data_IF_332449563275
#
_entry.id   IF_332449563275
#
_cell.length_a   1.000
_cell.length_b   1.000
_cell.length_c   1.000
_cell.angle_alpha   90.00
_cell.angle_beta   90.00
_cell.angle_gamma   90.00
#
_symmetry.space_group_name_H-M   'P 1'
#
loop_
_entity.id
_entity.type
_entity.pdbx_description
1 polymer ?
#
# COMPACT_ATOMS: atom_id res chain seq x y z
N UNK A 1 -56.55 -27.36 -29.61
CA UNK A 1 -56.35 -26.15 -28.32
C UNK A 1 -56.08 -25.15 -28.84
N UNK A 2 -56.06 -24.00 -28.49
CA UNK A 2 -55.71 -22.61 -28.43
C UNK A 2 -55.32 -22.69 -27.15
N UNK A 3 -54.08 -21.16 -27.39
CA UNK A 3 -53.98 -20.67 -26.37
C UNK A 3 -53.45 -19.22 -26.88
N UNK A 4 -54.02 -18.44 -27.22
CA UNK A 4 -53.88 -16.99 -27.37
C UNK A 4 -52.46 -16.22 -26.62
N UNK A 5 -51.54 -15.27 -26.66
CA UNK A 5 -50.68 -14.28 -26.07
C UNK A 5 -51.35 -13.16 -26.79
N UNK A 6 -51.70 -11.91 -25.94
CA UNK A 6 -51.60 -10.59 -26.04
C UNK A 6 -50.66 -9.73 -26.14
N UNK A 7 -50.33 -9.17 -26.81
CA UNK A 7 -49.35 -7.78 -26.87
C UNK A 7 -50.44 -6.89 -26.29
N UNK A 8 -50.14 -5.75 -25.38
CA UNK A 8 -50.38 -4.76 -24.70
C UNK A 8 -49.05 -3.86 -24.27
N UNK A 9 -49.09 -2.85 -25.64
CA UNK A 9 -47.75 -1.85 -25.13
C UNK A 9 -48.78 -0.71 -24.50
N UNK A 10 -48.10 0.30 -23.63
CA UNK A 10 -47.76 1.69 -22.56
C UNK A 10 -46.84 2.15 -22.65
N UNK A 11 -46.80 3.14 -23.34
CA UNK A 11 -46.31 4.67 -23.14
C UNK A 11 -46.63 5.43 -21.81
N UNK A 12 -45.86 5.61 -21.23
CA UNK A 12 -45.78 6.97 -20.50
C UNK A 12 -44.46 7.68 -20.23
N UNK A 13 -44.72 8.65 -21.04
CA UNK A 13 -44.25 10.13 -20.79
C UNK A 13 -43.01 10.64 -19.43
N UNK A 14 -42.18 11.48 -19.88
CA UNK A 14 -41.60 12.71 -19.04
C UNK A 14 -42.13 12.66 -17.70
N UNK A 15 -41.41 13.37 -16.68
CA UNK A 15 -41.49 14.52 -15.52
C UNK A 15 -40.02 15.08 -15.44
N UNK A 16 -39.87 16.43 -15.78
CA UNK A 16 -39.19 17.02 -15.66
C UNK A 16 -39.55 17.79 -14.38
N UNK A 17 -38.61 18.07 -13.40
CA UNK A 17 -38.55 18.78 -12.49
C UNK A 17 -37.13 19.41 -12.20
N UNK A 18 -37.48 21.42 -12.47
CA UNK A 18 -36.66 22.42 -12.39
C UNK A 18 -37.15 22.55 -10.47
N UNK A 19 -36.01 22.94 -9.86
CA UNK A 19 -36.27 23.73 -8.60
C UNK A 19 -34.75 24.67 -8.23
N UNK A 20 -34.78 25.43 -8.19
CA UNK A 20 -33.52 26.78 -8.30
C UNK A 20 -33.38 27.21 -7.10
N UNK A 21 -32.57 27.96 -6.58
CA UNK A 21 -32.29 28.90 -5.20
C UNK A 21 -31.56 27.98 -4.09
N UNK A 22 -30.33 28.18 -3.13
CA UNK A 22 -30.19 29.85 -3.04
C UNK A 22 -28.89 29.60 -2.40
N UNK A 23 -27.61 30.63 -2.71
CA UNK A 23 -26.86 31.23 -2.37
C UNK A 23 -26.99 31.58 -0.82
N UNK A 24 -26.11 31.13 0.25
CA UNK A 24 -25.52 32.30 1.36
C UNK A 24 -24.37 31.71 1.66
N UNK A 25 -23.44 32.86 1.72
CA UNK A 25 -22.15 33.03 1.93
C UNK A 25 -22.50 33.27 3.51
N UNK A 26 -21.65 32.73 4.37
CA UNK A 26 -21.11 33.27 5.79
C UNK A 26 -19.67 33.30 6.13
N UNK A 27 -19.01 34.08 5.58
CA UNK A 27 -17.55 34.16 6.04
C UNK A 27 -17.52 34.54 7.68
N UNK A 28 -16.60 33.71 8.40
CA UNK A 28 -15.71 34.16 9.70
C UNK A 28 -14.73 33.39 9.82
N UNK A 29 -13.59 35.29 9.55
CA UNK A 29 -12.11 35.17 9.46
C UNK A 29 -11.96 35.28 10.98
N UNK A 30 -11.17 34.53 11.97
CA UNK A 30 -10.85 34.46 13.45
C UNK A 30 -9.41 34.76 13.20
N UNK A 31 -8.39 36.12 13.67
CA UNK A 31 -7.07 36.33 13.96
C UNK A 31 -6.88 35.65 15.23
N UNK A 32 -5.42 35.18 14.86
CA UNK A 32 -4.85 34.81 16.13
C UNK A 32 -3.92 36.03 16.82
N UNK A 33 -4.11 35.96 18.54
CA UNK A 33 -3.20 36.71 19.14
C UNK A 33 -1.28 36.67 19.15
N UNK A 34 -0.91 37.71 18.84
CA UNK A 34 0.59 37.75 18.67
C UNK A 34 0.60 38.38 20.09
N UNK A 35 1.63 37.70 21.28
CA UNK A 35 2.24 37.68 22.19
C UNK A 35 3.93 38.08 22.10
N UNK A 36 3.92 39.17 21.77
CA UNK A 36 5.56 39.95 22.14
C UNK A 36 5.79 39.18 24.05
N UNK A 37 7.63 39.09 24.19
CA UNK A 37 7.97 38.88 25.28
C UNK A 37 9.62 39.17 24.53
N UNK A 38 10.15 40.12 25.58
CA UNK A 38 11.86 40.45 25.51
C UNK A 38 12.46 39.83 26.31
N UNK A 39 13.63 39.63 25.61
CA UNK A 39 15.54 39.72 26.37
C UNK A 39 15.73 39.14 27.22
N UNK A 40 16.39 39.15 27.47
CA UNK A 40 18.07 38.77 26.96
C UNK A 40 19.26 38.06 27.50
N UNK A 41 20.30 37.84 26.74
CA UNK A 41 21.67 37.58 27.11
C UNK A 41 21.92 36.11 27.69
N UNK A 42 23.21 35.53 27.58
CA UNK A 42 24.44 35.79 27.20
C UNK A 42 25.37 34.21 27.27
N UNK A 43 26.03 34.16 25.83
CA UNK A 43 27.18 33.11 25.77
C UNK A 43 28.30 33.17 26.25
N UNK A 44 28.59 32.56 27.64
CA UNK A 44 29.97 31.80 28.31
C UNK A 44 31.56 31.33 27.47
N UNK A 45 31.68 32.51 27.01
CA UNK A 45 33.45 32.37 26.69
C UNK A 45 33.85 31.10 27.50
N UNK A 46 34.65 30.22 27.11
CA UNK A 46 35.91 29.89 27.60
C UNK A 46 37.06 29.85 26.87
N UNK A 47 37.92 30.32 27.12
CA UNK A 47 39.50 30.40 26.64
C UNK A 47 40.11 29.41 27.32
N UNK A 48 40.69 28.36 26.39
CA UNK A 48 41.53 27.73 26.75
C UNK A 48 42.39 27.53 25.50
N UNK A 49 43.88 28.18 25.22
CA UNK A 49 44.63 28.12 25.00
C UNK A 49 45.86 27.31 25.04
N UNK A 50 46.43 26.28 23.71
CA UNK A 50 47.64 25.22 23.88
C UNK A 50 47.95 25.54 22.74
N UNK A 51 49.11 25.88 22.38
CA UNK A 51 50.41 25.91 21.03
C UNK A 51 50.07 24.46 20.55
N UNK A 52 50.70 24.13 19.09
CA UNK A 52 50.77 23.03 19.05
C UNK A 52 52.27 22.60 18.63
N UNK A 53 52.63 21.31 19.21
CA UNK A 53 53.49 20.59 18.75
C UNK A 53 53.21 19.57 17.60
N UNK A 54 54.56 19.98 16.89
CA UNK A 54 54.94 19.58 15.30
C UNK A 54 55.22 17.68 15.83
N UNK A 55 54.21 17.26 15.36
CA UNK A 55 55.46 15.65 14.95
C UNK A 55 54.81 15.02 13.85
N UNK A 56 56.03 14.49 13.38
CA UNK A 56 56.11 14.24 11.72
C UNK A 56 55.10 12.53 12.07
N UNK A 57 54.21 12.27 11.37
CA UNK A 57 53.88 10.83 11.27
C UNK A 57 53.73 10.61 9.83
N UNK A 58 54.66 9.39 9.12
CA UNK A 58 54.91 9.14 8.07
C UNK A 58 53.85 8.60 7.39
N UNK A 59 53.33 8.65 5.84
CA UNK A 59 52.43 8.38 5.32
C UNK A 59 52.29 6.55 5.38
N UNK A 60 51.25 6.02 5.76
CA UNK A 60 50.56 4.63 5.75
C UNK A 60 50.17 4.54 4.33
N UNK A 61 50.87 3.85 3.31
CA UNK A 61 50.28 3.08 2.36
C UNK A 61 49.18 2.74 2.14
N UNK A 62 48.11 3.28 2.14
CA UNK A 62 46.65 2.96 1.53
C UNK A 62 46.48 1.75 0.48
N UNK A 63 46.66 0.07 0.80
CA UNK A 63 46.23 -0.51 0.18
C UNK A 63 44.82 -0.58 -0.38
N UNK A 64 44.86 -0.40 -1.74
CA UNK A 64 43.40 -0.73 -2.25
C UNK A 64 42.95 -1.61 -1.80
N UNK A 65 41.81 -2.11 -1.05
CA UNK A 65 41.17 -3.29 -0.98
C UNK A 65 39.84 -2.87 -1.97
N UNK A 66 39.99 -3.98 -2.87
CA UNK A 66 38.98 -4.49 -3.98
C UNK A 66 37.58 -4.38 -3.72
N UNK A 67 36.96 -3.54 -3.08
CA UNK A 67 35.53 -4.04 -3.34
C UNK A 67 34.89 -4.85 -4.28
N UNK A 68 35.37 -6.14 -4.36
CA UNK A 68 33.99 -7.02 -4.78
C UNK A 68 33.17 -6.35 -4.31
N UNK A 69 32.33 -5.92 -5.82
CA UNK A 69 30.68 -5.59 -5.51
C UNK A 69 30.02 -7.05 -5.87
N UNK A 70 30.12 -7.76 -4.89
CA UNK A 70 29.00 -9.11 -4.94
C UNK A 70 27.97 -8.51 -5.41
N UNK A 71 27.79 -8.85 -6.52
CA UNK A 71 26.38 -8.33 -7.72
C UNK A 71 25.40 -9.77 -7.24
N UNK A 72 24.42 -9.61 -5.94
CA UNK A 72 23.61 -10.82 -5.74
C UNK A 72 22.42 -10.42 -6.91
N UNK A 73 22.51 -11.51 -7.91
CA UNK A 73 21.75 -11.90 -8.73
C UNK A 73 20.59 -11.92 -8.01
N UNK A 74 19.68 -10.87 -8.08
CA UNK A 74 18.13 -11.02 -7.31
C UNK A 74 17.39 -11.82 -8.67
N UNK A 75 16.90 -13.12 -8.05
CA UNK A 75 15.71 -13.60 -8.54
C UNK A 75 14.67 -12.46 -9.09
N UNK A 76 14.63 -12.26 -10.63
CA UNK A 76 13.77 -11.24 -10.38
C UNK A 76 11.96 -12.01 -10.25
N UNK A 77 11.65 -11.28 -9.05
CA UNK A 77 10.29 -11.57 -9.16
C UNK A 77 9.23 -10.70 -10.03
N UNK A 78 8.49 -10.94 -10.28
CA UNK A 78 7.77 -11.08 -11.87
C UNK A 78 5.85 -11.19 -11.19
N UNK A 79 5.05 -10.37 -11.20
CA UNK A 79 3.80 -10.70 -10.98
C UNK A 79 2.80 -10.46 -12.05
N UNK A 80 2.09 -11.47 -12.73
CA UNK A 80 1.54 -10.84 -13.52
C UNK A 80 -0.22 -11.48 -13.55
N UNK A 81 -0.91 -10.27 -14.20
CA UNK A 81 -2.29 -10.76 -12.98
C UNK A 81 -3.18 -9.76 -13.72
N UNK A 82 -4.44 -9.93 -13.44
CA UNK A 82 -5.46 -8.69 -13.64
C UNK A 82 -5.14 -7.51 -12.29
N UNK A 83 -5.59 -6.75 -12.16
CA UNK A 83 -5.41 -5.52 -11.63
C UNK A 83 -6.74 -5.39 -10.97
N UNK A 84 -7.02 -4.73 -9.59
CA UNK A 84 -8.21 -4.53 -9.15
C UNK A 84 -7.73 -2.70 -8.45
N UNK A 85 -8.85 -1.52 -9.21
CA UNK A 85 -8.83 -0.67 -9.03
C UNK A 85 -9.22 -0.36 -7.61
N UNK A 86 -8.58 1.01 -6.91
CA UNK A 86 -9.12 1.53 -6.05
C UNK A 86 -8.68 2.74 -5.64
N UNK A 87 -9.32 4.31 -5.33
CA UNK A 87 -9.24 5.40 -5.26
C UNK A 87 -8.17 5.64 -3.84
N UNK A 88 -8.53 7.12 -3.13
CA UNK A 88 -7.73 7.35 -2.40
C UNK A 88 -8.34 7.45 -1.40
N UNK A 89 -7.51 6.76 -0.05
CA UNK A 89 -8.21 6.80 1.50
C UNK A 89 -8.87 5.82 1.36
N UNK A 90 -8.59 4.58 1.23
CA UNK A 90 -8.77 3.01 1.41
C UNK A 90 -8.50 2.79 2.77
N UNK A 91 -9.21 2.95 3.73
CA UNK A 91 -9.10 2.56 4.96
C UNK A 91 -9.19 1.30 5.58
N UNK A 92 -8.41 0.92 7.25
CA UNK A 92 -8.54 -0.43 7.42
C UNK A 92 -9.91 -1.29 7.64
N UNK A 93 -11.17 -0.41 7.78
CA UNK A 93 -12.29 -0.88 7.23
C UNK A 93 -13.03 -1.41 6.27
N UNK A 94 -12.69 -0.31 5.43
CA UNK A 94 -12.92 -0.99 3.95
C UNK A 94 -12.29 -1.94 3.44
N UNK A 95 -10.63 -2.18 3.89
CA UNK A 95 -10.19 -3.58 3.59
C UNK A 95 -10.50 -4.62 4.26
N UNK A 96 -11.22 -4.65 5.94
CA UNK A 96 -11.53 -5.82 6.61
C UNK A 96 -12.43 -4.88 7.51
N UNK A 97 -13.95 -5.13 7.89
CA UNK A 97 -14.20 -4.39 8.69
C UNK A 97 -14.70 -5.30 10.09
N UNK A 98 -14.85 -4.34 10.78
CA UNK A 98 -14.68 -4.61 12.71
C UNK A 98 -14.91 -5.85 12.93
N UNK A 99 -15.94 -6.45 12.62
CA UNK A 99 -16.76 -7.31 12.64
C UNK A 99 -15.66 -8.69 12.63
N UNK A 100 -15.13 -8.84 11.33
CA UNK A 100 -14.46 -9.98 11.03
C UNK A 100 -13.09 -10.24 11.78
N UNK A 101 -12.57 -9.68 12.33
CA UNK A 101 -12.03 -9.18 13.31
C UNK A 101 -11.25 -10.13 14.68
N UNK A 102 -12.29 -11.32 14.76
CA UNK A 102 -12.48 -12.23 15.77
C UNK A 102 -11.80 -13.60 15.07
N UNK A 103 -11.74 -13.66 13.53
CA UNK A 103 -10.90 -14.55 12.99
C UNK A 103 -9.46 -14.45 13.26
N UNK A 104 -8.97 -15.84 13.31
CA UNK A 104 -7.34 -16.12 13.68
C UNK A 104 -6.32 -16.33 12.68
N UNK A 105 -5.46 -15.29 12.25
CA UNK A 105 -4.58 -16.00 11.18
C UNK A 105 -4.23 -17.28 11.32
N UNK A 106 -3.47 -17.03 12.44
CA UNK A 106 -3.05 -18.83 12.27
C UNK A 106 -3.83 -19.99 12.33
N UNK A 107 -4.96 -19.82 12.30
CA UNK A 107 -5.65 -21.32 11.80
C UNK A 107 -6.01 -20.80 9.88
N UNK A 108 -5.92 -22.16 9.51
CA UNK A 108 -5.69 -21.95 8.55
C UNK A 108 -7.04 -21.76 7.63
N UNK A 109 -8.19 -22.55 8.45
CA UNK A 109 -9.63 -22.51 7.44
C UNK A 109 -9.90 -21.23 7.60
N UNK A 110 -9.70 -20.53 9.12
CA UNK A 110 -9.72 -18.62 9.27
C UNK A 110 -9.44 -17.88 8.87
N UNK A 111 -7.76 -18.18 8.46
CA UNK A 111 -7.26 -17.45 7.30
C UNK A 111 -7.82 -17.55 6.03
N UNK A 112 -7.87 -18.51 5.40
CA UNK A 112 -8.87 -19.03 4.17
C UNK A 112 -9.90 -17.65 4.57
N UNK A 113 -10.91 -17.74 5.38
CA UNK A 113 -12.14 -17.36 5.63
C UNK A 113 -11.96 -15.82 5.87
N UNK A 114 -10.51 -14.81 6.14
CA UNK A 114 -10.00 -13.65 5.97
C UNK A 114 -10.28 -13.41 4.58
N UNK A 115 -9.21 -13.88 3.39
CA UNK A 115 -9.58 -13.64 2.00
C UNK A 115 -10.87 -13.81 1.44
N UNK A 116 -11.98 -14.19 2.09
CA UNK A 116 -13.58 -14.05 1.46
C UNK A 116 -14.10 -12.98 1.88
N UNK A 117 -13.12 -12.17 3.06
CA UNK A 117 -13.50 -10.41 3.61
C UNK A 117 -12.83 -9.50 3.18
N UNK A 118 -11.53 -9.69 1.88
CA UNK A 118 -10.96 -8.79 1.86
C UNK A 118 -11.87 -7.74 1.05
N UNK A 119 -11.65 -6.52 1.25
CA UNK A 119 -12.04 -5.06 0.69
C UNK A 119 -13.60 -5.44 0.75
N UNK A 120 -14.11 -6.32 1.45
CA UNK A 120 -15.56 -6.13 1.78
C UNK A 120 -16.45 -4.64 2.16
N UNK A 121 -15.54 -4.28 3.19
CA UNK A 121 -16.15 -2.67 3.40
C UNK A 121 -16.08 -1.52 2.55
N UNK A 122 -15.57 -1.64 0.90
CA UNK A 122 -15.83 -0.59 0.04
C UNK A 122 -17.06 -0.31 0.14
N UNK A 123 -17.08 1.43 -0.36
CA UNK A 123 -18.28 1.72 -0.73
C UNK A 123 -19.40 1.11 -2.12
N UNK A 124 -20.64 1.44 -1.77
CA UNK A 124 -21.49 0.88 -3.21
C UNK A 124 -20.84 1.70 -4.53
N UNK A 125 -20.10 2.28 -4.23
CA UNK A 125 -19.63 3.00 -5.69
C UNK A 125 -18.59 1.96 -6.94
N UNK A 126 -18.30 1.27 -5.68
CA UNK A 126 -17.37 0.11 -6.44
C UNK A 126 -18.07 -0.70 -6.65
N UNK A 127 -18.65 -0.92 -8.02
CA UNK A 127 -19.62 -1.88 -8.57
C UNK A 127 -19.09 -3.27 -8.77
N UNK A 128 -17.80 -3.63 -8.98
CA UNK A 128 -16.85 -4.91 -9.30
C UNK A 128 -16.76 -4.95 -7.54
N UNK A 129 -17.15 -6.26 -7.29
CA UNK A 129 -16.68 -6.81 -5.96
C UNK A 129 -15.22 -7.70 -6.23
N UNK A 130 -14.41 -7.58 -4.82
CA UNK A 130 -13.00 -7.75 -5.11
C UNK A 130 -12.91 -9.47 -5.04
N UNK A 131 -13.49 -9.98 -4.34
CA UNK A 131 -13.72 -11.57 -4.18
C UNK A 131 -15.10 -11.53 -4.55
N UNK A 132 -15.53 -12.61 -5.71
CA UNK A 132 -16.54 -13.18 -5.72
C UNK A 132 -17.56 -13.97 -4.61
N UNK A 133 -19.09 -13.81 -4.66
CA UNK A 133 -19.81 -14.54 -3.66
C UNK A 133 -19.26 -16.11 -3.64
N UNK A 134 -19.03 -16.31 -2.27
CA UNK A 134 -18.82 -17.65 -2.19
C UNK A 134 -17.27 -18.24 -2.65
N UNK A 135 -16.69 -17.09 -2.58
CA UNK A 135 -14.94 -17.63 -3.37
C UNK A 135 -14.53 -16.59 -1.82
N UNK A 136 -12.97 -17.61 -1.67
CA UNK A 136 -11.86 -17.33 -0.93
C UNK A 136 -10.36 -16.60 -1.26
N UNK A 137 -10.62 -16.43 -2.58
CA UNK A 137 -9.34 -16.38 -3.46
C UNK A 137 -10.29 -15.25 -4.50
N UNK A 138 -9.65 -13.45 -4.72
CA UNK A 138 -9.79 -13.21 -5.79
C UNK A 138 -9.29 -13.44 -7.14
N UNK A 139 -9.88 -12.92 -7.71
CA UNK A 139 -9.11 -13.46 -9.44
C UNK A 139 -7.58 -11.88 -9.77
N UNK A 140 -7.92 -11.36 -8.89
CA UNK A 140 -7.23 -9.97 -8.77
C UNK A 140 -5.76 -10.49 -7.51
N UNK A 141 -4.81 -10.59 -7.94
CA UNK A 141 -3.50 -11.07 -7.56
C UNK A 141 -2.89 -9.13 -6.83
N UNK A 142 -3.38 -8.21 -7.69
CA UNK A 142 -2.62 -6.73 -7.83
C UNK A 142 -3.67 -5.95 -7.86
N UNK A 143 -3.75 -4.93 -6.71
CA UNK A 143 -4.75 -4.14 -6.56
C UNK A 143 -3.90 -2.75 -6.80
N UNK A 144 -4.06 -1.72 -7.54
CA UNK A 144 -3.77 -0.37 -8.06
C UNK A 144 -4.75 0.71 -7.18
N UNK A 145 -3.62 1.63 -6.13
CA UNK A 145 -4.43 2.35 -5.30
C UNK A 145 -4.14 3.84 -5.84
N UNK A 146 -4.76 4.52 -4.95
CA UNK A 146 -4.44 6.30 -5.25
C UNK A 146 -3.79 6.45 -3.60
N UNK A 147 -3.85 7.90 -3.19
CA UNK A 147 -3.11 8.26 -1.90
C UNK A 147 -3.34 7.65 -1.26
N UNK A 148 -2.63 7.78 -0.05
CA UNK A 148 -2.92 7.08 1.64
C UNK A 148 -3.62 5.48 1.95
N UNK A 149 -2.94 4.73 0.94
CA UNK A 149 -3.83 3.91 0.80
C UNK A 149 -3.38 2.71 2.56
N UNK A 150 -4.43 1.99 2.98
CA UNK A 150 -4.41 1.63 4.41
C UNK A 150 -4.17 2.72 5.44
N UNK A 151 -4.96 3.16 5.39
CA UNK A 151 -4.96 4.68 6.23
C UNK A 151 -5.93 4.41 7.72
N UNK A 152 -6.42 4.78 7.92
CA UNK A 152 -7.43 4.94 9.64
C UNK A 152 -6.25 3.42 10.74
N UNK A 153 -7.10 2.73 11.33
CA UNK A 153 -6.80 2.02 12.43
C UNK A 153 -5.34 0.99 12.14
N UNK A 154 -4.83 0.78 12.95
CA UNK A 154 -3.72 -0.20 13.30
C UNK A 154 -4.57 -1.54 13.47
N UNK A 155 -4.81 -1.97 12.59
CA UNK A 155 -5.07 -3.49 12.13
C UNK A 155 -4.40 -4.12 11.48
N UNK A 156 -3.57 -4.80 11.76
CA UNK A 156 -2.71 -6.47 11.23
C UNK A 156 -3.33 -7.42 10.02
N UNK A 157 -4.43 -7.50 10.70
CA UNK A 157 -5.80 -8.40 9.45
C UNK A 157 -6.13 -7.69 8.19
N UNK A 158 -5.69 -6.40 8.18
CA UNK A 158 -5.96 -5.65 6.53
C UNK A 158 -5.06 -5.95 5.55
N UNK A 159 -3.37 -6.18 5.77
CA UNK A 159 -2.77 -6.85 4.63
C UNK A 159 -3.01 -8.39 4.54
N UNK A 160 -3.38 -9.26 6.29
CA UNK A 160 -3.30 -10.95 5.63
C UNK A 160 -4.80 -10.56 4.70
N UNK A 161 -5.65 -10.09 5.31
CA UNK A 161 -6.96 -10.33 4.95
C UNK A 161 -6.41 -10.50 3.11
N UNK A 162 -5.81 -9.31 2.61
CA UNK A 162 -5.54 -9.69 1.31
C UNK A 162 -4.53 -9.93 0.99
N UNK A 163 -3.26 -10.58 1.50
CA UNK A 163 -2.71 -11.79 1.20
C UNK A 163 -3.72 -13.38 1.28
N UNK A 164 -4.73 -13.56 1.96
CA UNK A 164 -5.36 -14.60 2.36
C UNK A 164 -6.03 -14.60 0.93
N UNK A 165 -6.47 -13.20 0.54
CA UNK A 165 -7.14 -13.30 -0.96
C UNK A 165 -6.24 -13.66 -1.75
N UNK A 166 -5.02 -14.15 -1.99
CA UNK A 166 -4.34 -13.93 -3.15
C UNK A 166 -3.75 -12.67 -3.41
N UNK A 167 -3.54 -11.51 -3.11
CA UNK A 167 -3.07 -10.69 -3.58
C UNK A 167 -1.51 -11.01 -3.21
N UNK A 168 -0.54 -10.91 -4.21
CA UNK A 168 0.64 -10.58 -4.51
C UNK A 168 1.16 -8.99 -4.17
N UNK A 169 0.98 -8.34 -4.45
CA UNK A 169 1.28 -6.73 -4.88
C UNK A 169 0.01 -6.07 -4.48
N UNK A 170 -0.01 -4.74 -3.66
CA UNK A 170 -0.36 -3.47 -3.64
C UNK A 170 0.40 -2.12 -4.73
N UNK A 171 -0.04 -1.61 -5.52
CA UNK A 171 0.68 -0.19 -5.98
C UNK A 171 0.09 0.79 -5.37
N UNK A 172 0.39 1.52 -5.32
CA UNK A 172 -0.06 2.83 -4.93
C UNK A 172 0.77 4.16 -5.23
N UNK A 173 -0.03 5.52 -4.94
CA UNK A 173 0.95 6.49 -4.65
C UNK A 173 1.20 6.94 -3.58
N UNK A 174 1.16 6.16 -2.25
CA UNK A 174 1.48 6.36 -1.20
C UNK A 174 0.75 5.37 -0.13
N UNK A 175 0.82 4.89 1.20
CA UNK A 175 0.69 4.47 2.10
C UNK A 175 0.86 4.74 3.57
N UNK A 176 -0.33 4.60 4.25
CA UNK A 176 0.05 4.86 6.00
C UNK A 176 0.83 4.28 6.07
N UNK A 177 1.17 4.50 7.08
CA UNK A 177 2.89 4.08 7.62
C UNK A 177 2.70 3.44 8.44
N UNK A 178 1.40 2.57 9.22
CA UNK A 178 1.44 1.42 9.84
C UNK A 178 0.67 0.20 9.03
N UNK A 179 0.08 0.64 8.08
CA UNK A 179 -0.48 -0.40 6.69
C UNK A 179 1.01 -0.63 6.30
N UNK A 180 1.64 -0.36 5.80
CA UNK A 180 3.08 -0.36 5.24
C UNK A 180 3.74 -1.27 6.17
N UNK A 181 3.97 -0.78 7.11
CA UNK A 181 4.54 -1.76 8.53
C UNK A 181 4.25 -3.04 8.81
N UNK A 182 3.11 -3.01 8.85
CA UNK A 182 2.07 -4.16 9.15
C UNK A 182 2.59 -5.26 8.04
N UNK A 183 2.32 -4.79 6.86
CA UNK A 183 3.02 -5.08 5.35
C UNK A 183 4.15 -5.99 5.30
N UNK A 184 5.05 -5.62 6.07
CA UNK A 184 6.07 -5.70 6.31
C UNK A 184 6.60 -6.65 7.25
N UNK A 185 5.67 -6.26 7.85
CA UNK A 185 5.95 -7.34 9.26
C UNK A 185 5.50 -8.80 9.22
N UNK A 186 4.47 -9.09 8.71
CA UNK A 186 3.23 -10.17 8.32
C UNK A 186 3.71 -11.18 6.73
N UNK A 187 4.49 -10.14 6.45
CA UNK A 187 4.67 -10.59 4.43
C UNK A 187 3.85 -11.02 3.68
N UNK A 188 2.80 -10.41 3.81
CA UNK A 188 1.68 -11.13 3.03
C UNK A 188 1.44 -10.26 1.71
N UNK A 189 1.53 -9.14 1.73
CA UNK A 189 1.57 -8.51 0.02
C UNK A 189 2.80 -7.56 -0.30
N UNK A 190 2.80 -7.27 -0.80
CA UNK A 190 4.66 -5.77 -1.56
C UNK A 190 3.49 -4.25 -1.80
N UNK A 191 3.86 -3.64 -0.74
CA UNK A 191 3.31 -2.48 -0.91
C UNK A 191 4.37 -1.66 -1.56
N UNK A 192 3.75 -1.46 -2.95
CA UNK A 192 4.76 -0.27 -3.75
C UNK A 192 4.61 0.65 -3.80
N UNK A 193 5.07 1.57 -3.65
CA UNK A 193 4.46 2.96 -4.40
C UNK A 193 5.25 3.95 -5.95
N UNK A 194 4.16 4.50 -6.52
CA UNK A 194 4.25 5.13 -7.33
C UNK A 194 4.52 6.37 -7.59
N UNK A 195 5.22 7.05 -8.07
CA UNK A 195 5.32 8.51 -8.40
C UNK A 195 4.38 8.87 -9.23
N UNK A 196 3.22 8.41 -10.08
CA UNK A 196 1.91 8.85 -10.79
C UNK A 196 0.80 8.19 -10.48
N UNK A 197 -0.42 8.71 -10.53
CA UNK A 197 -1.81 8.31 -10.38
C UNK A 197 -1.76 7.31 -11.36
N UNK A 198 -1.83 5.98 -11.03
CA UNK A 198 -1.64 4.81 -11.84
C UNK A 198 -3.07 4.58 -12.15
N UNK A 199 -4.22 4.47 -10.71
CA UNK A 199 -5.15 4.10 -10.24
C UNK A 199 -6.20 4.97 -11.53
N UNK A 200 -6.02 6.01 -12.05
CA UNK A 200 -6.68 7.33 -13.19
C UNK A 200 -6.07 6.78 -14.42
N UNK A 201 -5.12 5.98 -14.94
CA UNK A 201 -4.70 5.39 -15.94
C UNK A 201 -5.26 3.83 -16.33
N UNK A 202 -5.69 2.94 -15.33
CA UNK A 202 -5.60 1.82 -15.24
C UNK A 202 -7.09 1.57 -14.92
N UNK A 203 -7.73 0.33 -15.65
CA UNK A 203 -9.52 0.17 -15.45
C UNK A 203 -9.08 -1.60 -14.02
N UNK A 204 -10.11 -1.54 -13.48
CA UNK A 204 -10.44 -2.83 -13.28
C UNK A 204 -10.29 -3.99 -14.21
N UNK A 205 -9.84 -5.21 -13.60
CA UNK A 205 -9.36 -6.06 -15.32
C UNK A 205 -8.41 -5.63 -15.84
N UNK A 206 -7.98 -4.64 -16.42
CA UNK A 206 -6.27 -4.64 -17.23
C UNK A 206 -5.52 -5.61 -16.96
N UNK A 207 -4.57 -6.13 -17.63
CA UNK A 207 -4.01 -7.43 -17.43
C UNK A 207 -2.67 -6.40 -17.40
N UNK A 208 -2.09 -7.00 -15.96
CA UNK A 208 -0.44 -6.10 -15.68
C UNK A 208 0.26 -6.66 -14.96
N UNK A 209 1.61 -6.24 -15.52
CA UNK A 209 2.69 -7.25 -15.01
C UNK A 209 3.31 -5.98 -13.80
N UNK A 210 4.56 -6.63 -12.90
CA UNK A 210 4.61 -6.15 -11.91
C UNK A 210 6.08 -6.85 -11.73
N UNK A 211 7.13 -5.70 -11.98
CA UNK A 211 8.83 -6.44 -12.21
C UNK A 211 9.25 -5.74 -10.75
N UNK A 212 9.74 -6.59 -9.43
CA UNK A 212 10.50 -5.76 -8.75
C UNK A 212 11.64 -5.56 -8.82
N UNK A 213 12.68 -6.53 -9.62
CA UNK A 213 13.75 -5.74 -9.78
C UNK A 213 14.04 -4.78 -10.92
N UNK A 214 13.64 -4.64 -11.46
CA UNK A 214 13.54 -2.87 -12.34
C UNK A 214 12.72 -2.29 -11.74
N UNK A 215 11.71 -2.39 -10.89
CA UNK A 215 10.58 -1.64 -9.62
C UNK A 215 9.60 -0.76 -11.24
N UNK A 216 8.96 -1.67 -11.85
CA UNK A 216 8.11 -0.83 -13.17
C UNK A 216 6.73 -1.48 -12.76
N UNK A 217 5.78 -1.03 -13.09
CA UNK A 217 4.81 -1.82 -13.92
C UNK A 217 4.19 -1.75 -15.19
N UNK A 218 4.04 -2.55 -15.78
CA UNK A 218 3.24 -2.80 -17.28
C UNK A 218 2.04 -3.16 -17.31
N UNK A 219 1.57 -1.85 -17.85
CA UNK A 219 0.05 -2.33 -18.34
C UNK A 219 -0.23 -2.89 -19.68
N UNK A 220 -0.18 -4.06 -19.96
CA UNK A 220 -0.57 -5.17 -20.89
C UNK A 220 -1.60 -4.74 -21.99
N UNK A 221 -2.57 -4.60 -21.30
CA UNK A 221 -3.90 -4.01 -22.00
C UNK A 221 -3.57 -2.62 -22.68
N UNK A 222 -3.35 -1.56 -21.88
CA UNK A 222 -3.20 -0.11 -22.79
C UNK A 222 -1.35 -0.22 -23.63
N UNK A 223 -0.53 -1.04 -23.04
CA UNK A 223 0.77 -0.64 -23.70
C UNK A 223 1.39 0.16 -23.00
N UNK A 224 1.28 0.64 -21.70
CA UNK A 224 1.79 2.08 -20.73
C UNK A 224 2.63 1.22 -20.12
N UNK A 225 3.86 1.97 -19.42
CA UNK A 225 4.79 1.47 -18.42
C UNK A 225 4.98 2.83 -17.54
N UNK A 226 5.30 2.33 -16.08
CA UNK A 226 4.92 3.22 -15.26
C UNK A 226 6.23 2.70 -14.04
N UNK A 227 7.04 3.76 -13.74
CA UNK A 227 7.99 3.70 -13.00
C UNK A 227 7.43 3.66 -11.42
N UNK A 228 8.04 2.63 -10.58
CA UNK A 228 7.34 2.14 -9.30
C UNK A 228 9.10 2.83 -8.36
N UNK A 229 8.66 3.52 -7.15
CA UNK A 229 9.89 2.94 -6.27
C UNK A 229 10.86 1.68 -5.97
N UNK A 230 11.79 1.73 -5.89
CA UNK A 230 12.63 0.32 -5.16
C UNK A 230 11.58 0.05 -3.73
N UNK A 231 10.96 -0.94 -3.89
CA UNK A 231 11.26 -1.40 -2.29
C UNK A 231 11.84 -1.68 -1.03
N UNK A 232 13.40 -1.54 -1.51
CA UNK A 232 14.32 -1.47 -0.77
C UNK A 232 14.06 -2.71 0.20
N UNK A 233 14.98 -2.47 1.47
CA UNK A 233 15.25 -3.26 2.26
C UNK A 233 14.20 -4.42 3.00
N UNK A 234 12.74 -3.44 2.80
CA UNK A 234 11.52 -4.30 2.83
C UNK A 234 11.34 -5.82 2.67
N UNK A 235 12.07 -5.62 0.66
CA UNK A 235 11.43 -6.84 -0.14
C UNK A 235 12.14 -7.97 0.60
N UNK A 236 13.17 -7.96 0.52
CA UNK A 236 13.33 -9.55 1.13
C UNK A 236 12.75 -9.89 2.31
N UNK A 237 12.66 -9.18 3.39
CA UNK A 237 11.34 -9.30 4.29
C UNK A 237 10.09 -10.00 3.99
N UNK A 238 9.62 -9.13 2.85
CA UNK A 238 8.21 -9.53 2.67
C UNK A 238 8.46 -11.33 1.88
N UNK A 239 9.73 -11.45 1.27
CA UNK A 239 10.06 -12.49 0.49
C UNK A 239 9.68 -13.47 1.43
N UNK A 240 10.49 -13.50 2.24
CA UNK A 240 10.71 -14.52 3.71
C UNK A 240 9.64 -15.15 4.21
N UNK A 241 8.22 -14.07 4.20
CA UNK A 241 7.20 -14.09 4.90
C UNK A 241 7.22 -13.29 5.64
N UNK A 242 7.81 -12.32 6.22
CA UNK A 242 7.62 -11.47 6.98
C UNK A 242 9.04 -11.25 8.24
N UNK A 243 8.87 -11.10 9.34
CA UNK A 243 9.97 -10.12 9.85
C UNK A 243 10.32 -11.33 10.64
N UNK A 244 9.95 -12.75 11.04
CA UNK A 244 10.04 -13.45 11.73
C UNK A 244 10.58 -14.43 11.36
N UNK A 245 10.14 -14.80 9.97
CA UNK A 245 10.66 -15.58 8.82
C UNK A 245 11.89 -15.36 8.41
N UNK A 246 11.84 -14.13 7.99
CA UNK A 246 13.26 -13.79 7.65
C UNK A 246 14.62 -13.39 9.06
N UNK A 247 14.32 -13.36 9.98
CA UNK A 247 15.19 -13.87 10.90
C UNK A 247 15.66 -15.15 11.12
N UNK A 248 14.35 -15.62 10.96
CA UNK A 248 15.12 -17.68 11.22
C UNK A 248 16.17 -17.51 9.86
N UNK A 249 15.99 -16.65 8.67
CA UNK A 249 16.42 -17.27 7.31
C UNK A 249 17.95 -16.69 7.09
N UNK A 250 17.82 -15.54 8.35
CA UNK A 250 18.91 -14.52 8.80
C UNK A 250 20.05 -15.05 9.96
N UNK A 251 19.38 -16.37 10.34
CA UNK A 251 20.09 -16.84 11.66
C UNK A 251 20.01 -15.88 13.27
N UNK A 252 19.50 -15.15 13.26
CA UNK A 252 18.93 -14.28 14.32
C UNK A 252 18.32 -14.76 15.22
N UNK A 253 17.27 -15.46 14.88
CA UNK A 253 16.34 -16.94 15.70
C UNK A 253 16.54 -17.72 15.41
N UNK A 254 16.64 -19.10 16.34
CA UNK A 254 16.35 -20.04 15.90
C UNK A 254 15.42 -20.89 15.25
N UNK A 255 15.56 -21.60 13.83
CA UNK A 255 14.76 -22.69 13.13
C UNK A 255 13.61 -23.12 14.01
N UNK A 256 12.39 -22.98 13.59
CA UNK A 256 11.23 -23.63 14.53
C UNK A 256 11.85 -25.45 14.07
N UNK A 257 12.01 -26.25 14.97
CA UNK A 257 12.47 -27.42 14.82
C UNK A 257 11.40 -28.32 14.41
N UNK A 258 11.89 -29.39 13.35
CA UNK A 258 10.33 -29.21 12.47
C UNK A 258 9.81 -30.81 13.12
#
# INVERSE_FOLDING_TARGET
MEASISLSSSITTFKLFTCQSRASFITASVKPPSIFSNNPFNPLISHFGQTPKKTTIAPLRCSAASATLETTTTTATIFHSLCYIVGDNIDTDQIIPVEYLTLVSSNPSEYKKLGSYALCGLPSSYQTRFVDPNEFISKYSLIIGGDNFGCGSSREHAPVALGAAGVAAVVAESYARIFFWNSVATGEVYSLESEVRICEECKTGDVVIVELGESRLINHTTGKEYKLKPIGDAGPVIQAGGIFAYARKAGMIPSREA
#
